data_IF_569526818719
#
_entry.id   IF_569526818719
#
_cell.length_a   1.000
_cell.length_b   1.000
_cell.length_c   1.000
_cell.angle_alpha   90.00
_cell.angle_beta   90.00
_cell.angle_gamma   90.00
#
_symmetry.space_group_name_H-M   'P 1'
#
loop_
_entity.id
_entity.type
_entity.pdbx_description
1 polymer ?
#
# COMPACT_ATOMS: atom_id res chain seq x y z
N UNK A 1 39.57 23.63 12.04
CA UNK A 1 38.43 23.02 12.36
C UNK A 1 38.46 22.18 13.72
N UNK A 2 38.24 22.80 14.73
CA UNK A 2 37.99 22.16 15.85
C UNK A 2 36.56 22.64 16.08
N UNK A 3 36.01 21.06 17.09
CA UNK A 3 34.82 20.68 17.62
C UNK A 3 34.12 21.39 18.94
N UNK A 4 34.07 22.44 19.32
CA UNK A 4 33.66 22.99 20.25
C UNK A 4 32.87 22.15 21.70
N UNK A 5 33.24 21.94 23.38
CA UNK A 5 33.13 20.99 23.95
C UNK A 5 31.15 21.61 24.22
N UNK A 6 30.00 20.71 23.94
CA UNK A 6 28.62 20.80 24.27
C UNK A 6 27.97 21.43 22.58
N UNK A 7 28.69 21.84 21.59
CA UNK A 7 28.32 22.17 20.62
C UNK A 7 27.30 21.07 19.89
N UNK A 8 26.30 21.71 19.78
CA UNK A 8 25.09 21.28 18.68
C UNK A 8 25.24 20.99 17.55
N UNK A 9 25.60 20.07 17.03
CA UNK A 9 26.07 19.55 15.81
C UNK A 9 24.62 18.26 15.14
N UNK A 10 24.41 18.36 13.63
CA UNK A 10 23.65 17.93 12.92
C UNK A 10 24.68 16.77 12.20
N UNK A 11 24.13 15.15 12.65
CA UNK A 11 24.98 14.17 11.70
C UNK A 11 24.15 13.95 10.59
N UNK A 12 25.11 14.12 9.52
CA UNK A 12 24.90 13.69 8.04
C UNK A 12 24.71 12.52 7.41
N UNK A 13 26.11 11.93 8.03
CA UNK A 13 26.92 10.64 7.45
C UNK A 13 27.39 9.90 8.96
N UNK A 14 26.56 8.61 8.87
CA UNK A 14 26.92 7.64 10.52
C UNK A 14 27.62 6.30 9.91
N UNK A 15 27.86 6.24 8.62
CA UNK A 15 28.23 4.63 7.53
C UNK A 15 29.20 4.13 8.23
N UNK A 16 30.35 5.00 8.34
CA UNK A 16 31.59 4.75 8.76
C UNK A 16 31.66 4.44 10.34
N UNK A 17 31.97 3.39 11.21
CA UNK A 17 31.73 3.12 12.77
C UNK A 17 32.61 4.20 13.36
N UNK A 18 33.59 4.64 12.83
CA UNK A 18 35.16 5.57 13.79
C UNK A 18 35.03 7.17 13.55
N UNK A 19 34.13 7.14 12.31
CA UNK A 19 34.78 8.69 11.68
C UNK A 19 32.76 9.19 11.25
N UNK A 20 32.61 10.14 11.56
CA UNK A 20 31.10 10.81 11.35
C UNK A 20 31.27 12.22 10.96
N UNK A 21 30.30 12.15 9.61
CA UNK A 21 30.48 13.80 9.27
C UNK A 21 29.41 14.38 9.59
N UNK A 22 29.42 15.63 10.02
CA UNK A 22 28.65 16.63 11.19
C UNK A 22 28.79 17.64 10.37
N UNK A 23 27.54 18.32 10.57
CA UNK A 23 27.34 19.76 9.90
C UNK A 23 27.56 20.71 11.21
N UNK A 24 27.82 21.49 11.44
CA UNK A 24 27.31 22.84 12.68
C UNK A 24 26.75 23.67 12.35
N UNK A 25 25.94 24.40 13.08
CA UNK A 25 25.07 25.38 13.50
C UNK A 25 25.94 26.62 12.29
N UNK A 26 26.72 26.85 11.74
CA UNK A 26 27.27 27.80 11.01
C UNK A 26 27.16 27.17 9.59
N UNK A 27 27.13 26.16 9.64
CA UNK A 27 26.78 25.42 8.24
C UNK A 27 28.14 24.75 7.93
N UNK A 28 29.31 25.00 8.68
CA UNK A 28 30.25 23.84 7.90
C UNK A 28 30.41 22.56 8.48
N UNK A 29 30.73 21.76 6.93
CA UNK A 29 30.74 20.43 7.41
C UNK A 29 32.26 20.12 7.66
N UNK A 30 32.13 19.26 8.67
CA UNK A 30 33.79 18.40 8.71
C UNK A 30 33.26 16.36 9.46
N UNK A 31 34.28 15.74 9.45
CA UNK A 31 34.53 14.13 9.65
C UNK A 31 35.44 14.79 11.21
N UNK A 32 34.23 13.59 12.37
CA UNK A 32 34.72 14.00 13.43
C UNK A 32 34.87 12.27 14.21
N UNK A 33 35.87 11.85 14.97
CA UNK A 33 35.19 10.42 15.81
C UNK A 33 33.94 10.75 16.37
N UNK A 34 33.12 9.20 15.96
CA UNK A 34 32.33 9.21 16.33
C UNK A 34 31.76 8.81 18.29
N UNK A 35 33.04 8.86 18.78
CA UNK A 35 33.22 9.03 20.27
C UNK A 35 32.86 10.60 21.00
N UNK A 36 32.65 11.92 20.01
CA UNK A 36 33.04 12.92 20.31
C UNK A 36 31.12 13.50 19.59
N UNK A 37 30.58 12.82 19.73
CA UNK A 37 29.15 12.63 19.33
C UNK A 37 28.43 12.33 20.50
N UNK A 38 27.54 12.88 21.21
CA UNK A 38 26.73 12.60 21.80
C UNK A 38 25.00 12.72 21.51
N UNK A 39 24.82 11.32 20.97
CA UNK A 39 23.31 10.73 20.38
C UNK A 39 22.24 11.13 21.47
N UNK A 40 21.68 12.35 21.94
CA UNK A 40 20.44 12.43 22.91
C UNK A 40 19.34 11.06 22.71
N UNK A 41 18.88 10.66 23.93
CA UNK A 41 18.41 9.40 23.66
C UNK A 41 16.89 9.91 22.90
N UNK A 42 16.47 8.53 22.34
CA UNK A 42 15.38 8.99 21.09
C UNK A 42 14.11 9.47 21.93
N UNK A 43 13.30 10.57 21.31
CA UNK A 43 12.32 11.07 21.95
C UNK A 43 11.12 9.84 21.35
N UNK A 44 10.88 9.44 22.50
CA UNK A 44 9.68 8.37 23.39
C UNK A 44 8.72 9.13 22.51
N UNK A 45 8.35 10.45 22.63
CA UNK A 45 6.71 11.06 22.33
C UNK A 45 6.63 11.05 21.06
N UNK A 46 7.84 11.51 19.92
CA UNK A 46 7.49 11.85 18.62
C UNK A 46 7.84 10.10 17.99
N UNK A 47 8.43 9.45 18.38
CA UNK A 47 8.33 8.05 18.17
C UNK A 47 6.63 7.43 18.05
N UNK A 48 5.85 7.81 19.38
CA UNK A 48 4.62 6.94 19.92
C UNK A 48 3.44 7.67 18.69
N UNK A 49 3.95 9.34 18.58
CA UNK A 49 3.10 10.18 17.66
C UNK A 49 2.96 9.84 15.92
N UNK A 50 4.36 9.50 15.89
CA UNK A 50 4.62 8.73 14.28
C UNK A 50 3.72 7.41 14.43
N UNK A 51 4.11 6.05 14.87
CA UNK A 51 3.12 5.16 15.12
C UNK A 51 1.85 5.15 14.76
N UNK A 52 1.21 5.97 15.66
CA UNK A 52 -0.47 6.70 15.61
C UNK A 52 -0.61 6.86 14.49
N UNK A 53 0.04 8.02 13.33
CA UNK A 53 0.25 8.08 12.47
C UNK A 53 0.15 7.20 11.76
N UNK A 54 1.11 6.49 11.25
CA UNK A 54 1.40 5.14 10.92
C UNK A 54 -0.10 4.05 10.53
N UNK A 55 -0.80 4.33 11.52
CA UNK A 55 -2.13 3.26 12.09
C UNK A 55 -3.33 3.94 11.32
N UNK A 56 -3.18 5.60 11.49
CA UNK A 56 -4.26 5.89 10.87
C UNK A 56 -3.68 6.19 9.38
N UNK A 57 -3.34 6.28 9.13
CA UNK A 57 -2.77 6.16 7.31
C UNK A 57 -3.27 4.78 6.79
N UNK A 58 -2.60 3.47 7.30
CA UNK A 58 -2.83 2.12 7.13
C UNK A 58 -4.64 1.94 6.84
N UNK A 59 -5.26 2.30 7.67
CA UNK A 59 -6.57 2.37 7.72
C UNK A 59 -7.62 3.03 7.24
N UNK A 60 -7.14 4.27 6.83
CA UNK A 60 -7.51 5.09 6.07
C UNK A 60 -7.00 4.91 4.27
N UNK A 61 -6.19 3.92 4.00
CA UNK A 61 -6.10 3.06 2.96
C UNK A 61 -7.08 2.02 2.73
N UNK A 62 -6.89 1.21 3.81
CA UNK A 62 -7.89 0.36 3.54
C UNK A 62 -9.07 0.45 3.55
N UNK A 63 -10.05 1.56 4.16
CA UNK A 63 -11.29 2.05 3.73
C UNK A 63 -11.48 2.73 2.36
N UNK A 64 -10.07 3.15 1.79
CA UNK A 64 -10.52 4.10 0.27
C UNK A 64 -10.33 2.65 -0.55
N UNK A 65 -9.45 1.64 -0.97
CA UNK A 65 -9.42 0.49 -1.06
C UNK A 65 -11.17 -0.34 -1.00
N UNK A 66 -12.10 -0.54 -0.14
CA UNK A 66 -13.00 -0.86 -0.04
C UNK A 66 -14.08 -0.04 -0.41
N UNK A 67 -14.36 1.09 -0.96
CA UNK A 67 -15.06 2.21 -1.30
C UNK A 67 -14.68 2.20 -2.38
N UNK A 68 -13.33 2.08 -3.47
CA UNK A 68 -12.97 1.90 -4.45
C UNK A 68 -13.73 0.65 -5.18
N UNK A 69 -13.17 -0.55 -4.83
CA UNK A 69 -13.92 -1.75 -4.78
C UNK A 69 -15.35 -1.68 -4.89
N UNK A 70 -16.20 -1.57 -4.26
CA UNK A 70 -17.40 -1.11 -3.96
C UNK A 70 -18.29 -0.78 -5.17
N UNK A 71 -17.18 0.88 -5.45
CA UNK A 71 -18.13 1.26 -6.42
C UNK A 71 -17.25 0.45 -7.72
N UNK A 72 -16.62 -0.10 -7.98
CA UNK A 72 -15.92 -0.55 -9.24
C UNK A 72 -17.43 -1.84 -9.29
N UNK A 73 -17.57 -2.40 -8.46
CA UNK A 73 -18.66 -3.69 -8.60
C UNK A 73 -20.25 -3.04 -8.88
N UNK A 74 -20.27 -1.67 -8.59
CA UNK A 74 -20.94 -1.23 -8.57
C UNK A 74 -21.40 -0.91 -10.38
N UNK A 75 -20.29 0.04 -10.45
CA UNK A 75 -20.21 0.28 -11.91
C UNK A 75 -20.51 -0.66 -12.56
N UNK A 76 -19.78 -1.88 -12.80
CA UNK A 76 -19.43 -2.74 -13.18
C UNK A 76 -20.92 -3.97 -13.32
N UNK A 77 -21.65 -4.02 -12.36
CA UNK A 77 -22.83 -4.59 -12.34
C UNK A 77 -23.83 -3.36 -12.95
N UNK A 78 -24.18 -2.11 -13.04
CA UNK A 78 -24.66 -1.12 -13.78
C UNK A 78 -24.27 -1.57 -15.14
N UNK A 79 -23.28 -1.76 -15.62
CA UNK A 79 -23.34 -1.84 -16.67
C UNK A 79 -23.64 -3.32 -17.13
N UNK A 80 -23.14 -4.07 -16.70
CA UNK A 80 -23.46 -5.74 -16.77
C UNK A 80 -25.23 -5.86 -16.94
N UNK A 81 -26.18 -5.34 -15.83
CA UNK A 81 -27.10 -4.83 -16.50
C UNK A 81 -27.88 -4.41 -17.41
N UNK A 82 -27.38 -3.14 -17.97
CA UNK A 82 -27.64 -2.49 -19.30
C UNK A 82 -26.95 -3.37 -20.20
N UNK A 83 -26.17 -4.16 -20.48
CA UNK A 83 -26.13 -5.07 -21.41
C UNK A 83 -26.81 -6.44 -21.52
N UNK A 84 -27.47 -6.64 -20.01
CA UNK A 84 -28.41 -8.05 -19.75
C UNK A 84 -29.80 -8.04 -20.48
N UNK A 85 -30.20 -6.83 -20.86
CA UNK A 85 -31.30 -6.44 -21.52
C UNK A 85 -30.64 -7.18 -23.19
N UNK A 86 -29.68 -7.78 -23.38
CA UNK A 86 -29.23 -7.98 -24.89
C UNK A 86 -28.80 -9.42 -24.70
N UNK A 87 -29.26 -10.15 -25.70
CA UNK A 87 -28.99 -11.85 -25.58
C UNK A 87 -27.92 -12.04 -25.84
N UNK A 88 -26.60 -10.78 -26.33
CA UNK A 88 -25.44 -11.02 -25.89
C UNK A 88 -24.32 -11.07 -24.56
N UNK A 89 -25.42 -10.74 -24.00
CA UNK A 89 -24.59 -11.05 -22.69
C UNK A 89 -24.13 -12.35 -21.80
N UNK A 90 -25.47 -13.04 -22.25
CA UNK A 90 -25.69 -14.59 -22.19
C UNK A 90 -24.87 -15.12 -23.08
N UNK A 91 -24.44 -15.06 -24.12
CA UNK A 91 -23.28 -14.83 -24.88
C UNK A 91 -21.99 -14.98 -24.28
N UNK A 92 -21.54 -13.61 -24.00
CA UNK A 92 -20.23 -13.81 -22.92
C UNK A 92 -20.46 -14.66 -21.93
N UNK A 93 -21.23 -14.86 -21.20
CA UNK A 93 -21.19 -15.67 -20.02
C UNK A 93 -20.59 -16.64 -20.50
N UNK A 94 -21.39 -17.54 -21.79
CA UNK A 94 -21.06 -18.61 -22.25
C UNK A 94 -19.34 -18.98 -22.51
N UNK A 95 -19.17 -17.83 -23.18
CA UNK A 95 -17.39 -17.74 -23.60
C UNK A 95 -16.57 -17.69 -22.58
N UNK A 96 -16.74 -16.75 -21.27
CA UNK A 96 -16.16 -16.72 -20.40
C UNK A 96 -16.16 -17.74 -19.59
N UNK A 97 -17.32 -18.58 -19.35
CA UNK A 97 -17.25 -19.98 -18.46
C UNK A 97 -16.23 -20.87 -18.73
N UNK A 98 -16.42 -20.85 -20.53
CA UNK A 98 -15.56 -21.75 -21.27
C UNK A 98 -14.06 -21.31 -21.30
N UNK A 99 -13.84 -20.11 -21.46
CA UNK A 99 -12.59 -19.48 -21.43
C UNK A 99 -11.43 -20.01 -20.50
N UNK A 100 -12.42 -19.65 -18.92
CA UNK A 100 -12.31 -19.35 -17.72
C UNK A 100 -11.64 -21.51 -17.43
N UNK A 101 -12.78 -22.16 -18.18
CA UNK A 101 -12.20 -23.87 -18.29
C UNK A 101 -11.12 -24.41 -18.82
N UNK A 102 -10.27 -23.27 -19.74
CA UNK A 102 -9.27 -23.68 -20.74
C UNK A 102 -7.88 -22.52 -19.77
N UNK A 103 -8.01 -21.79 -18.96
CA UNK A 103 -7.10 -20.81 -18.24
C UNK A 103 -6.45 -20.98 -17.24
N UNK A 104 -7.34 -21.34 -16.61
CA UNK A 104 -6.61 -21.32 -14.89
C UNK A 104 -6.53 -23.09 -14.48
N UNK A 105 -5.28 -22.97 -14.45
CA UNK A 105 -4.80 -24.62 -14.03
C UNK A 105 -4.91 -24.99 -12.95
N UNK A 106 -4.79 -23.86 -11.55
CA UNK A 106 -5.40 -24.18 -10.40
C UNK A 106 -6.90 -24.24 -10.35
N UNK A 107 -6.81 -25.68 -9.48
CA UNK A 107 -8.34 -26.02 -9.57
C UNK A 107 -9.14 -25.14 -8.52
N UNK A 108 -8.83 -24.57 -7.66
CA UNK A 108 -9.32 -23.70 -6.59
C UNK A 108 -9.85 -22.67 -7.12
N UNK A 109 -8.74 -21.58 -7.73
CA UNK A 109 -9.15 -20.35 -8.29
C UNK A 109 -10.14 -21.15 -9.37
N UNK A 110 -10.30 -21.72 -9.93
CA UNK A 110 -11.54 -21.83 -10.75
C UNK A 110 -12.66 -22.20 -10.76
N UNK A 111 -12.85 -23.24 -9.33
CA UNK A 111 -13.84 -23.47 -8.93
C UNK A 111 -14.74 -22.11 -7.98
N UNK A 112 -13.86 -20.91 -7.33
CA UNK A 112 -14.08 -19.80 -7.02
C UNK A 112 -14.73 -18.57 -7.87
N UNK A 113 -13.73 -18.77 -9.07
CA UNK A 113 -14.45 -17.62 -10.50
C UNK A 113 -15.71 -18.40 -10.90
N UNK A 114 -15.82 -19.99 -11.18
CA UNK A 114 -17.19 -20.35 -11.58
C UNK A 114 -18.21 -20.18 -10.81
N UNK A 115 -18.09 -20.30 -9.08
CA UNK A 115 -19.06 -19.89 -8.22
C UNK A 115 -19.53 -18.62 -8.66
N UNK A 116 -18.80 -17.30 -8.36
CA UNK A 116 -18.64 -15.78 -8.69
C UNK A 116 -19.41 -15.88 -10.37
N UNK A 117 -19.37 -16.34 -10.94
CA UNK A 117 -20.19 -16.60 -12.51
C UNK A 117 -20.79 -16.87 -12.09
N UNK A 118 -21.29 -17.61 -11.45
CA UNK A 118 -22.98 -18.79 -11.05
C UNK A 118 -23.82 -17.40 -10.56
N UNK A 119 -23.49 -17.09 -9.66
CA UNK A 119 -23.89 -15.63 -8.73
C UNK A 119 -24.63 -14.54 -9.42
N UNK A 120 -23.74 -14.07 -10.05
CA UNK A 120 -23.76 -12.75 -10.93
C UNK A 120 -24.61 -13.71 -12.25
N UNK A 121 -24.64 -14.65 -13.18
CA UNK A 121 -26.06 -15.23 -13.75
C UNK A 121 -27.20 -15.16 -13.12
N UNK A 122 -27.57 -15.75 -11.77
CA UNK A 122 -28.92 -16.09 -11.44
C UNK A 122 -28.93 -14.50 -11.01
N UNK A 123 -28.05 -13.62 -10.45
CA UNK A 123 -28.97 -12.17 -9.98
C UNK A 123 -29.32 -11.56 -11.38
N UNK A 124 -29.03 -11.99 -12.48
CA UNK A 124 -29.27 -10.93 -13.39
C UNK A 124 -30.99 -11.86 -14.44
N UNK A 125 -30.82 -13.18 -13.78
CA UNK A 125 -32.55 -13.54 -14.64
C UNK A 125 -33.25 -13.63 -13.29
N UNK A 126 -33.05 -13.31 -12.31
CA UNK A 126 -33.74 -13.16 -11.05
C UNK A 126 -34.38 -11.32 -10.93
N UNK A 127 -33.96 -10.22 -11.66
CA UNK A 127 -34.32 -9.45 -11.98
C UNK A 127 -35.08 -9.33 -13.80
#
# INVERSE_FOLDING_TARGET
>A
NTLLDSEEVAVLDNTKPLTWKVRKTDGTVMEVPSICIWLPPPDTESGEVALVIRKKLLNAWAALLSKSRAWLVSCYTAYLRSLGHGSVFGSFLNHLERASGDILIDVEGRQQLMNALRVVRNNLVAC
#
